data_IF_575353819979
#
_entry.id   IF_575353819979
#
_cell.length_a   1.000
_cell.length_b   1.000
_cell.length_c   1.000
_cell.angle_alpha   90.00
_cell.angle_beta   90.00
_cell.angle_gamma   90.00
#
_symmetry.space_group_name_H-M   'P 1'
#
loop_
_entity.id
_entity.type
_entity.pdbx_description
1 polymer ?
#
# COMPACT_ATOMS: atom_id res chain seq x y z
N UNK A 1 -33.13 8.55 63.25
CA UNK A 1 -33.93 9.92 62.72
C UNK A 1 -32.86 10.99 61.82
N UNK A 2 -32.55 10.96 60.71
CA UNK A 2 -34.25 10.82 59.86
C UNK A 2 -33.76 10.75 58.18
N UNK A 3 -33.88 9.91 57.92
CA UNK A 3 -34.81 9.42 56.40
C UNK A 3 -34.10 9.76 55.18
N UNK A 4 -33.82 8.92 54.08
CA UNK A 4 -34.43 8.73 52.55
C UNK A 4 -33.18 9.26 52.03
N UNK A 5 -33.01 8.35 51.12
CA UNK A 5 -32.72 8.40 49.45
C UNK A 5 -34.19 8.54 48.51
N UNK A 6 -33.51 7.88 47.24
CA UNK A 6 -32.91 8.11 45.93
C UNK A 6 -33.20 8.79 44.71
N UNK A 7 -32.33 8.78 43.91
CA UNK A 7 -32.82 9.13 42.43
C UNK A 7 -32.08 8.06 41.43
N UNK A 8 -32.68 7.17 40.92
CA UNK A 8 -32.02 6.05 39.73
C UNK A 8 -32.78 6.96 38.79
N UNK A 9 -31.62 7.13 37.76
CA UNK A 9 -32.46 7.49 36.11
C UNK A 9 -31.65 6.07 35.07
N UNK A 10 -32.87 5.18 35.06
CA UNK A 10 -32.69 4.27 33.79
C UNK A 10 -33.64 5.09 32.35
N UNK A 11 -33.00 4.71 31.29
CA UNK A 11 -33.33 4.94 30.33
C UNK A 11 -35.39 4.54 29.45
N UNK A 12 -35.94 5.51 29.05
CA UNK A 12 -36.76 5.11 28.63
C UNK A 12 -36.87 4.50 26.78
N UNK A 13 -37.42 3.42 26.56
CA UNK A 13 -37.12 2.69 25.17
C UNK A 13 -38.43 2.25 25.41
N UNK A 14 -39.30 2.88 24.13
CA UNK A 14 -40.35 2.14 23.14
C UNK A 14 -40.67 2.83 22.27
N UNK A 15 -40.40 2.79 20.63
CA UNK A 15 -41.16 3.24 19.87
C UNK A 15 -41.41 2.20 18.95
N UNK A 16 -42.33 1.49 18.38
CA UNK A 16 -42.07 0.47 17.22
C UNK A 16 -41.92 1.21 15.29
N UNK A 17 -42.23 0.62 14.30
CA UNK A 17 -42.47 0.63 13.06
C UNK A 17 -40.89 0.95 12.11
N UNK A 18 -40.85 -0.02 11.71
CA UNK A 18 -41.87 -0.88 10.50
C UNK A 18 -40.82 -1.71 9.22
N UNK A 19 -40.85 -2.31 9.22
CA UNK A 19 -41.31 -3.08 7.29
C UNK A 19 -39.35 -3.06 7.02
N UNK A 20 -39.33 -4.55 6.91
CA UNK A 20 -38.46 -5.02 5.61
C UNK A 20 -38.57 -4.67 4.29
N UNK A 21 -38.22 -4.20 3.41
CA UNK A 21 -38.37 -4.88 2.00
C UNK A 21 -36.96 -5.22 1.32
N UNK A 22 -37.30 -6.24 0.64
CA UNK A 22 -36.52 -7.15 -0.61
C UNK A 22 -36.84 -6.26 -1.81
N UNK A 23 -35.31 -6.15 -2.05
CA UNK A 23 -35.28 -5.98 -3.74
C UNK A 23 -35.30 -6.91 -4.67
N UNK A 24 -37.14 -7.43 -5.57
CA UNK A 24 -36.57 -8.38 -5.99
C UNK A 24 -37.35 -7.32 -7.58
N UNK A 25 -35.73 -8.04 -8.62
CA UNK A 25 -35.75 -7.51 -9.74
C UNK A 25 -37.34 -8.00 -10.89
N UNK A 26 -38.41 -7.06 -11.50
CA UNK A 26 -39.28 -7.48 -11.90
C UNK A 26 -38.66 -6.95 -13.72
N UNK A 27 -39.03 -7.90 -14.23
CA UNK A 27 -38.36 -8.06 -15.84
C UNK A 27 -39.95 -7.04 -16.20
N UNK A 28 -39.41 -6.17 -17.13
CA UNK A 28 -40.78 -5.67 -18.08
C UNK A 28 -40.73 -5.93 -19.16
N UNK A 29 -41.57 -6.46 -19.98
CA UNK A 29 -41.08 -6.90 -21.42
C UNK A 29 -42.36 -6.37 -22.32
N UNK A 30 -42.02 -5.60 -23.31
CA UNK A 30 -43.07 -5.01 -24.30
C UNK A 30 -43.11 -5.89 -25.67
N UNK A 31 -44.39 -5.75 -26.14
CA UNK A 31 -44.71 -6.61 -26.92
C UNK A 31 -44.44 -6.03 -28.34
N UNK A 32 -44.17 -6.80 -29.35
CA UNK A 32 -44.83 -7.30 -30.59
C UNK A 32 -44.55 -8.15 -31.53
N UNK A 33 -45.70 -9.03 -31.37
CA UNK A 33 -45.72 -10.43 -32.73
C UNK A 33 -46.23 -9.53 -33.54
N UNK A 34 -46.45 -10.52 -34.96
CA UNK A 34 -45.50 -11.95 -35.37
C UNK A 34 -45.45 -12.03 -36.83
N UNK A 35 -45.54 -12.44 -37.32
CA UNK A 35 -46.07 -14.21 -38.15
C UNK A 35 -45.08 -15.17 -38.82
N UNK A 36 -45.83 -16.33 -38.61
CA UNK A 36 -45.39 -17.48 -39.12
C UNK A 36 -45.17 -17.63 -40.80
N UNK A 37 -44.62 -18.22 -41.43
CA UNK A 37 -44.81 -19.78 -41.94
C UNK A 37 -43.74 -20.67 -42.47
N UNK A 38 -44.26 -21.46 -41.62
CA UNK A 38 -43.08 -23.11 -41.99
C UNK A 38 -43.76 -23.75 -43.46
N UNK A 39 -43.13 -24.07 -44.67
CA UNK A 39 -43.97 -25.10 -45.14
C UNK A 39 -42.62 -25.75 -46.01
N UNK A 40 -42.70 -26.90 -45.99
CA UNK A 40 -41.46 -28.09 -46.14
C UNK A 40 -41.86 -28.67 -47.92
N UNK A 41 -41.02 -29.23 -48.33
CA UNK A 41 -40.86 -29.92 -49.12
C UNK A 41 -41.98 -30.80 -50.64
N UNK A 42 -41.32 -31.09 -51.60
CA UNK A 42 -41.48 -32.27 -51.71
C UNK A 42 -41.78 -32.72 -53.81
N UNK A 43 -39.99 -33.36 -54.12
CA UNK A 43 -40.24 -33.81 -55.71
C UNK A 43 -40.49 -33.82 -56.86
N UNK A 44 -39.87 -34.02 -57.77
CA UNK A 44 -40.04 -34.08 -58.88
C UNK A 44 -39.26 -34.03 -60.36
N UNK A 45 -38.45 -34.32 -60.77
CA UNK A 45 -38.23 -35.35 -61.74
C UNK A 45 -38.45 -35.13 -63.15
N UNK A 46 -37.36 -35.06 -64.30
CA UNK A 46 -36.22 -35.56 -64.65
C UNK A 46 -36.89 -35.60 -66.46
N UNK A 47 -35.54 -35.45 -66.89
CA UNK A 47 -35.27 -36.52 -68.46
C UNK A 47 -35.46 -35.34 -69.82
N UNK A 48 -34.10 -35.77 -70.75
CA UNK A 48 -33.75 -35.49 -72.21
C UNK A 48 -32.63 -34.32 -71.90
N UNK A 49 -31.51 -34.65 -73.23
CA UNK A 49 -30.88 -36.02 -73.70
C UNK A 49 -29.88 -36.13 -73.61
N UNK A 50 -29.64 -37.77 -74.26
CA UNK A 50 -28.04 -38.05 -74.98
C UNK A 50 -27.28 -37.40 -75.57
N UNK A 51 -26.27 -37.26 -75.40
CA UNK A 51 -25.06 -37.73 -76.48
C UNK A 51 -23.39 -38.21 -76.31
N UNK A 52 -23.00 -39.62 -76.02
CA UNK A 52 -21.56 -39.82 -75.73
C UNK A 52 -21.46 -40.61 -77.43
N UNK A 53 -20.00 -39.86 -77.57
CA UNK A 53 -19.15 -40.88 -78.03
C UNK A 53 -17.60 -40.60 -77.71
N UNK A 54 -16.88 -41.53 -77.55
CA UNK A 54 -15.33 -41.75 -77.00
C UNK A 54 -14.19 -41.18 -78.33
N UNK A 55 -13.51 -40.82 -76.94
CA UNK A 55 -11.89 -40.55 -77.62
C UNK A 55 -11.54 -41.15 -76.45
N UNK A 56 -10.00 -41.90 -76.81
CA UNK A 56 -9.18 -43.01 -75.94
C UNK A 56 -8.01 -41.64 -75.23
N UNK A 57 -7.56 -42.24 -74.18
CA UNK A 57 -6.36 -42.25 -73.43
C UNK A 57 -5.87 -41.06 -72.67
N UNK A 58 -5.54 -41.35 -71.76
CA UNK A 58 -4.78 -40.76 -70.72
C UNK A 58 -4.98 -41.31 -68.98
N UNK A 59 -3.99 -42.33 -68.44
CA UNK A 59 -4.11 -42.20 -66.75
C UNK A 59 -3.78 -40.92 -66.40
N UNK A 60 -4.53 -40.51 -65.68
CA UNK A 60 -4.19 -39.19 -64.92
C UNK A 60 -4.26 -39.20 -62.84
N UNK A 61 -3.19 -39.08 -62.47
CA UNK A 61 -3.17 -39.58 -60.96
C UNK A 61 -3.79 -38.43 -60.17
N UNK A 62 -4.03 -38.44 -59.10
CA UNK A 62 -5.39 -38.29 -57.97
C UNK A 62 -4.89 -36.54 -57.58
N UNK A 63 -6.01 -35.40 -58.13
CA UNK A 63 -6.08 -33.98 -57.79
C UNK A 63 -6.13 -33.26 -56.35
N UNK A 64 -6.16 -34.57 -55.53
CA UNK A 64 -6.01 -34.34 -53.87
C UNK A 64 -4.79 -33.96 -53.09
N UNK A 65 -3.73 -33.69 -53.90
CA UNK A 65 -2.59 -33.55 -52.94
C UNK A 65 -1.97 -31.80 -53.33
N UNK A 66 -2.89 -31.49 -54.63
CA UNK A 66 -2.48 -29.87 -55.08
C UNK A 66 -3.01 -29.15 -54.39
N UNK A 67 -4.43 -29.39 -53.53
CA UNK A 67 -5.18 -28.20 -53.04
C UNK A 67 -4.18 -27.80 -51.58
N UNK A 68 -3.90 -28.79 -51.21
CA UNK A 68 -3.69 -28.74 -49.78
C UNK A 68 -2.39 -28.14 -49.54
N UNK A 69 -1.57 -28.48 -50.64
CA UNK A 69 0.03 -27.57 -50.22
C UNK A 69 -0.25 -26.26 -51.04
N UNK A 70 -1.48 -25.93 -51.49
CA UNK A 70 -1.84 -24.27 -51.98
C UNK A 70 -2.34 -23.80 -50.93
N UNK A 71 -3.25 -24.19 -50.21
CA UNK A 71 -3.94 -24.32 -49.25
C UNK A 71 -2.76 -23.68 -47.88
N UNK A 72 -2.02 -24.43 -47.57
CA UNK A 72 -0.96 -24.38 -46.39
C UNK A 72 -0.08 -23.43 -46.73
N UNK A 73 0.77 -23.01 -48.46
CA UNK A 73 1.39 -21.86 -48.95
C UNK A 73 0.44 -20.32 -48.05
N UNK A 74 -0.79 -20.75 -49.07
CA UNK A 74 -1.26 -19.43 -48.93
C UNK A 74 -1.25 -19.00 -47.12
N UNK A 75 -1.57 -20.22 -46.16
CA UNK A 75 -1.93 -19.91 -44.63
C UNK A 75 -0.32 -19.48 -44.09
N UNK A 76 0.33 -19.97 -44.63
CA UNK A 76 2.19 -19.56 -44.21
C UNK A 76 2.73 -18.28 -44.68
N UNK A 77 2.17 -18.11 -46.06
CA UNK A 77 2.15 -16.83 -46.74
C UNK A 77 1.80 -15.28 -45.86
N UNK A 78 0.34 -15.48 -45.42
CA UNK A 78 -0.73 -14.87 -44.81
C UNK A 78 0.41 -14.75 -42.80
N UNK A 79 0.79 -15.79 -42.32
CA UNK A 79 1.10 -15.67 -41.31
C UNK A 79 2.47 -14.84 -40.95
N UNK A 80 3.36 -15.10 -42.33
CA UNK A 80 4.74 -14.86 -42.32
C UNK A 80 4.59 -13.05 -42.41
N UNK A 81 3.19 -12.55 -43.52
CA UNK A 81 3.22 -11.56 -43.63
C UNK A 81 2.74 -10.62 -42.20
N UNK A 82 1.77 -11.45 -41.41
CA UNK A 82 1.46 -11.40 -40.22
C UNK A 82 2.33 -10.79 -38.94
N UNK A 83 3.56 -11.73 -38.94
CA UNK A 83 4.72 -11.51 -37.92
C UNK A 83 5.22 -11.02 -38.38
N UNK A 84 6.13 -10.70 -39.43
CA UNK A 84 6.94 -9.60 -40.14
C UNK A 84 6.38 -8.44 -39.85
N UNK A 85 4.83 -7.97 -40.03
CA UNK A 85 4.49 -6.79 -39.86
C UNK A 85 4.07 -6.31 -38.15
N UNK A 86 4.05 -7.91 -37.65
CA UNK A 86 4.02 -7.33 -35.98
C UNK A 86 5.46 -7.02 -35.40
N UNK A 87 6.26 -7.70 -36.06
CA UNK A 87 7.92 -7.52 -35.52
C UNK A 87 8.66 -6.03 -35.66
N UNK A 88 7.89 -5.66 -37.40
CA UNK A 88 8.28 -4.43 -38.12
C UNK A 88 7.18 -2.84 -37.19
N UNK A 89 6.35 -3.43 -36.42
CA UNK A 89 5.66 -2.47 -35.32
C UNK A 89 6.17 -2.49 -34.15
N UNK A 90 6.67 -3.43 -33.89
CA UNK A 90 7.30 -3.13 -32.56
C UNK A 90 8.54 -2.76 -32.95
N UNK A 91 9.30 -3.04 -33.55
CA UNK A 91 10.24 -1.87 -33.95
C UNK A 91 10.42 -0.75 -33.87
N UNK A 92 9.42 -0.29 -35.07
CA UNK A 92 8.98 1.20 -35.31
C UNK A 92 8.28 2.04 -33.74
N UNK A 93 8.01 0.78 -32.91
CA UNK A 93 7.49 1.63 -31.31
C UNK A 93 8.70 2.14 -30.80
N UNK A 94 9.60 1.77 -31.01
CA UNK A 94 11.16 2.01 -30.48
C UNK A 94 11.37 1.69 -28.88
N UNK A 95 10.50 1.19 -28.02
CA UNK A 95 10.10 0.60 -27.25
C UNK A 95 10.74 -0.63 -26.78
N UNK A 96 10.73 -1.48 -27.79
CA UNK A 96 11.19 -2.83 -27.51
C UNK A 96 12.45 -2.91 -26.43
N UNK A 97 13.56 -2.73 -27.26
CA UNK A 97 15.05 -2.68 -26.88
C UNK A 97 15.41 -1.97 -25.48
N UNK A 98 15.40 -0.71 -25.96
CA UNK A 98 15.42 0.40 -24.94
C UNK A 98 14.90 0.43 -23.38
N UNK A 99 13.22 -0.31 -23.48
CA UNK A 99 12.86 -0.43 -22.18
C UNK A 99 13.36 -1.88 -21.57
N UNK A 100 13.46 -2.87 -22.38
CA UNK A 100 13.86 -3.75 -22.04
C UNK A 100 15.05 -3.40 -21.26
N UNK A 101 16.40 -3.11 -21.66
CA UNK A 101 17.70 -2.35 -21.32
C UNK A 101 17.35 -1.35 -19.60
N UNK A 102 16.15 -0.52 -19.89
CA UNK A 102 16.44 0.29 -18.47
C UNK A 102 15.20 -0.77 -17.41
N UNK A 103 14.55 -1.77 -17.78
CA UNK A 103 14.11 -2.78 -16.76
C UNK A 103 15.54 -3.50 -16.28
N UNK A 104 16.07 -4.06 -16.92
CA UNK A 104 17.65 -4.71 -16.72
C UNK A 104 18.24 -4.14 -16.20
N UNK A 105 18.54 -2.71 -16.35
CA UNK A 105 19.18 -1.34 -15.59
C UNK A 105 18.91 -1.18 -14.33
N UNK A 106 17.56 -1.10 -13.89
CA UNK A 106 16.66 -1.29 -12.93
C UNK A 106 16.71 -2.51 -11.87
N UNK A 107 16.83 -3.38 -12.83
CA UNK A 107 16.87 -5.10 -11.92
C UNK A 107 18.17 -5.18 -11.11
N UNK A 108 19.36 -4.58 -11.87
CA UNK A 108 20.71 -4.68 -11.42
C UNK A 108 21.04 -3.58 -10.48
N UNK A 109 20.27 -2.28 -10.64
CA UNK A 109 20.46 -1.67 -9.72
C UNK A 109 19.40 -1.56 -8.14
N UNK A 110 18.60 -2.46 -8.18
CA UNK A 110 18.11 -2.96 -7.14
C UNK A 110 18.55 -4.21 -6.78
N UNK A 111 19.35 -5.35 -7.24
CA UNK A 111 20.12 -6.20 -7.00
C UNK A 111 21.30 -5.62 -5.93
N UNK A 112 21.69 -4.85 -6.69
CA UNK A 112 22.91 -4.38 -5.78
C UNK A 112 22.65 -3.39 -4.22
N UNK A 113 21.39 -2.88 -4.16
CA UNK A 113 20.96 -1.87 -3.37
C UNK A 113 20.78 -3.01 -2.49
N UNK A 114 19.86 -4.28 -2.30
CA UNK A 114 19.28 -5.56 -1.66
C UNK A 114 20.09 -5.65 -0.68
N UNK A 115 21.62 -6.04 -1.02
CA UNK A 115 22.40 -6.28 0.30
C UNK A 115 22.31 -5.05 1.85
N UNK A 116 22.08 -4.09 1.42
CA UNK A 116 21.92 -2.93 2.36
C UNK A 116 21.08 -2.94 3.01
N UNK A 117 19.96 -3.03 2.48
CA UNK A 117 18.30 -3.27 2.91
C UNK A 117 18.32 -4.62 3.43
N UNK A 118 19.01 -5.60 2.79
CA UNK A 118 18.63 -6.35 4.04
C UNK A 118 19.79 -6.62 5.18
N UNK A 119 20.33 -6.13 5.26
CA UNK A 119 21.25 -5.88 6.65
C UNK A 119 20.90 -5.07 7.32
N UNK A 120 19.85 -3.77 7.42
CA UNK A 120 19.48 -2.95 8.09
C UNK A 120 18.03 -3.50 8.58
N UNK A 121 17.53 -4.37 7.57
CA UNK A 121 16.29 -5.74 8.22
C UNK A 121 16.69 -6.16 9.17
N UNK A 122 18.02 -7.11 9.35
CA UNK A 122 18.58 -8.10 9.73
C UNK A 122 18.51 -7.33 11.07
N UNK A 123 19.42 -6.29 11.56
CA UNK A 123 19.51 -5.58 12.54
C UNK A 123 18.63 -5.05 12.76
N UNK A 124 17.43 -4.97 12.49
CA UNK A 124 16.10 -4.77 12.95
C UNK A 124 15.16 -5.42 13.50
N UNK A 125 15.71 -6.68 12.96
CA UNK A 125 14.56 -8.14 13.67
C UNK A 125 16.01 -8.69 15.21
N UNK A 126 17.21 -8.94 14.63
CA UNK A 126 17.70 -9.46 15.64
C UNK A 126 18.72 -9.09 15.88
N UNK A 127 18.85 -7.61 16.29
CA UNK A 127 20.02 -7.26 17.21
C UNK A 127 19.22 -6.85 18.34
N UNK A 128 20.05 -6.85 19.44
CA UNK A 128 20.15 -7.10 21.13
C UNK A 128 19.73 -5.50 21.34
N UNK A 129 19.87 -4.83 20.43
CA UNK A 129 20.53 -2.57 20.66
C UNK A 129 19.31 -1.96 20.49
N UNK A 130 17.97 -3.10 19.38
CA UNK A 130 16.30 -2.75 19.26
C UNK A 130 15.50 -2.82 19.70
N UNK A 131 14.78 -2.19 20.92
CA UNK A 131 14.05 -2.78 21.74
C UNK A 131 13.20 -2.45 20.92
N UNK A 132 11.72 -3.41 20.48
CA UNK A 132 10.96 -2.78 19.58
C UNK A 132 9.43 -3.01 20.32
N UNK A 133 8.65 -1.88 19.52
CA UNK A 133 7.05 -2.24 19.92
C UNK A 133 6.46 -1.70 21.92
N UNK A 134 7.48 -0.85 21.97
CA UNK A 134 7.27 -0.21 23.01
C UNK A 134 6.12 0.33 23.60
N UNK A 135 5.35 -0.06 24.22
CA UNK A 135 3.93 0.71 24.40
C UNK A 135 4.02 1.73 25.22
N UNK A 136 3.78 3.31 24.22
CA UNK A 136 3.15 4.33 25.28
C UNK A 136 1.96 4.74 25.31
N UNK A 137 1.12 4.28 24.68
CA UNK A 137 -0.15 4.45 24.95
C UNK A 137 -1.20 3.82 24.34
N UNK A 138 -2.56 3.94 24.82
CA UNK A 138 -3.59 3.24 24.49
C UNK A 138 -4.14 2.46 22.82
N UNK A 139 -3.74 3.71 21.95
CA UNK A 139 -3.94 2.93 20.55
C UNK A 139 -3.44 2.05 19.95
N UNK A 140 -3.71 1.11 18.97
CA UNK A 140 -2.58 0.06 18.25
C UNK A 140 -1.31 0.49 17.69
N UNK A 141 -1.21 1.96 17.25
CA UNK A 141 0.17 2.15 16.90
C UNK A 141 0.80 2.89 17.83
N UNK A 142 0.02 3.19 19.40
CA UNK A 142 0.93 4.67 20.33
C UNK A 142 1.81 3.05 20.65
N UNK A 143 3.25 3.09 19.73
CA UNK A 143 4.73 2.14 19.75
C UNK A 143 5.52 3.10 19.63
N UNK A 144 7.09 2.52 19.96
CA UNK A 144 8.20 3.14 19.71
C UNK A 144 9.30 1.99 19.70
N UNK A 145 9.83 1.88 18.91
CA UNK A 145 11.22 1.12 18.75
C UNK A 145 12.62 2.31 19.28
N UNK A 146 13.41 1.76 20.04
CA UNK A 146 14.11 2.18 20.70
C UNK A 146 15.47 1.36 20.11
N UNK A 147 16.18 2.62 19.52
CA UNK A 147 17.91 1.86 19.05
C UNK A 147 18.51 2.39 20.53
N UNK A 148 19.38 1.52 21.04
CA UNK A 148 20.32 1.88 21.97
C UNK A 148 22.22 1.64 21.82
N UNK A 149 22.95 2.78 21.90
CA UNK A 149 24.23 2.18 21.81
C UNK A 149 24.53 1.06 21.95
N UNK A 150 25.76 0.57 21.84
CA UNK A 150 26.43 -0.16 22.08
C UNK A 150 26.66 -0.62 24.20
N UNK A 151 27.58 0.73 23.79
CA UNK A 151 28.44 1.13 25.06
C UNK A 151 27.13 1.79 25.86
N UNK A 152 26.65 1.82 26.78
CA UNK A 152 25.68 2.86 27.78
C UNK A 152 26.79 2.97 29.32
N UNK A 153 27.89 3.28 29.04
CA UNK A 153 28.65 3.74 30.34
C UNK A 153 28.46 5.18 30.21
N UNK A 154 27.57 5.38 31.55
CA UNK A 154 27.07 6.93 31.73
C UNK A 154 25.25 7.29 30.63
N UNK A 155 24.73 8.37 30.46
CA UNK A 155 23.50 8.76 30.64
C UNK A 155 24.19 9.22 28.90
N UNK A 156 23.06 8.90 27.92
CA UNK A 156 23.44 9.20 26.60
C UNK A 156 22.32 10.13 26.21
N UNK A 157 23.03 10.89 25.47
CA UNK A 157 21.52 11.86 24.45
C UNK A 157 20.33 10.76 24.40
N UNK A 158 19.65 11.90 23.68
CA UNK A 158 18.14 11.08 23.60
C UNK A 158 17.58 11.69 22.14
N UNK A 159 17.11 10.95 20.57
CA UNK A 159 16.44 11.69 19.53
C UNK A 159 15.39 11.09 19.65
N UNK A 160 14.58 11.76 19.90
CA UNK A 160 12.92 11.54 19.80
C UNK A 160 12.95 11.78 18.04
N UNK A 161 12.48 10.72 17.41
CA UNK A 161 12.50 10.86 15.96
C UNK A 161 10.52 10.53 15.73
N UNK A 162 10.11 11.10 14.62
CA UNK A 162 8.79 10.96 14.58
C UNK A 162 8.44 11.08 12.78
N UNK A 163 8.55 9.98 12.35
CA UNK A 163 8.73 9.17 10.93
C UNK A 163 7.69 9.95 10.11
N UNK A 164 8.16 10.60 9.14
CA UNK A 164 6.90 10.73 7.86
C UNK A 164 6.18 9.58 6.96
N UNK A 165 5.29 10.04 6.29
CA UNK A 165 4.66 9.48 5.24
C UNK A 165 3.02 9.77 4.69
N UNK A 166 3.65 11.07 4.38
CA UNK A 166 2.19 12.00 3.97
C UNK A 166 0.74 11.70 5.15
N UNK A 167 1.31 11.30 5.77
CA UNK A 167 -0.17 11.03 6.78
C UNK A 167 -0.93 9.96 6.79
N UNK A 168 -0.48 9.01 6.07
CA UNK A 168 -1.04 7.42 5.35
C UNK A 168 -0.71 6.39 5.56
N UNK A 169 0.83 6.59 4.97
CA UNK A 169 1.63 5.47 5.12
C UNK A 169 3.13 4.99 6.17
N UNK A 170 3.03 6.37 6.74
CA UNK A 170 4.36 6.31 8.02
C UNK A 170 4.00 5.13 9.02
N UNK A 171 5.33 4.70 9.26
CA UNK A 171 5.68 3.55 10.20
C UNK A 171 6.73 3.43 10.67
N UNK A 172 7.08 3.26 12.01
CA UNK A 172 8.13 3.67 13.33
C UNK A 172 9.69 3.13 12.35
N UNK A 173 9.20 1.97 11.92
CA UNK A 173 9.92 0.75 11.12
C UNK A 173 11.06 1.45 10.12
N UNK A 174 10.52 2.94 9.80
CA UNK A 174 11.34 3.51 8.87
C UNK A 174 12.81 4.47 9.46
N UNK A 175 13.00 4.69 10.28
CA UNK A 175 13.40 5.45 11.16
C UNK A 175 14.65 3.98 11.21
N UNK A 176 14.47 3.17 11.27
CA UNK A 176 15.75 2.22 11.54
C UNK A 176 17.21 2.52 10.81
N UNK A 177 16.68 2.94 9.84
CA UNK A 177 18.84 3.57 9.53
C UNK A 177 19.08 4.70 10.41
N UNK A 178 18.59 5.26 10.55
CA UNK A 178 18.27 6.82 11.06
C UNK A 178 19.20 6.01 12.71
N UNK A 179 18.06 5.70 13.69
CA UNK A 179 18.38 4.94 14.75
C UNK A 179 19.40 3.99 14.79
N UNK A 180 19.84 3.44 14.12
CA UNK A 180 21.19 2.24 14.40
C UNK A 180 22.33 3.78 13.52
N UNK A 181 22.41 4.21 12.85
CA UNK A 181 23.68 5.07 12.57
C UNK A 181 23.81 6.26 13.40
N UNK A 182 22.65 6.66 14.25
CA UNK A 182 23.29 7.24 15.96
C UNK A 182 22.87 6.47 16.72
N UNK A 183 22.64 5.71 16.62
CA UNK A 183 23.38 4.43 18.64
C UNK A 183 24.46 3.97 17.92
N UNK A 184 25.19 3.73 16.90
CA UNK A 184 26.39 3.52 16.64
C UNK A 184 27.11 4.80 17.11
N UNK A 185 26.99 5.83 16.91
CA UNK A 185 27.58 7.18 17.49
C UNK A 185 27.18 7.67 18.98
N UNK A 186 26.47 6.82 19.66
CA UNK A 186 26.45 6.94 21.24
C UNK A 186 25.08 8.09 21.45
N UNK A 187 24.19 7.92 20.66
CA UNK A 187 23.19 8.36 20.87
C UNK A 187 21.76 7.54 21.03
N UNK A 188 20.72 7.46 21.63
CA UNK A 188 19.60 6.69 21.91
C UNK A 188 18.57 7.41 20.84
N UNK A 189 18.17 6.31 19.87
CA UNK A 189 17.56 6.98 18.90
C UNK A 189 15.84 5.98 19.03
N UNK A 190 14.68 6.95 19.75
CA UNK A 190 13.13 6.87 19.76
C UNK A 190 12.25 7.01 18.84
N UNK A 191 12.23 5.96 17.87
CA UNK A 191 11.36 6.04 17.21
C UNK A 191 9.76 6.10 17.42
N UNK A 192 8.78 6.97 17.60
CA UNK A 192 7.50 7.39 17.85
C UNK A 192 7.03 6.57 16.37
N UNK A 193 5.96 5.88 16.58
CA UNK A 193 4.42 5.37 15.78
C UNK A 193 3.71 6.49 16.10
N UNK A 194 2.23 6.88 15.15
CA UNK A 194 1.21 6.89 15.76
C UNK A 194 0.22 7.05 14.40
N UNK A 195 -1.17 6.86 14.65
CA UNK A 195 -1.85 6.55 13.99
C UNK A 195 -1.84 7.19 12.43
N UNK A 196 -2.59 6.94 11.70
CA UNK A 196 -2.47 7.05 10.47
C UNK A 196 -3.86 7.61 9.75
N UNK A 197 -3.94 8.19 8.48
CA UNK A 197 -5.08 8.55 8.07
C UNK A 197 -5.83 6.87 7.51
N UNK A 198 -6.81 6.31 7.47
CA UNK A 198 -8.23 7.15 7.85
C UNK A 198 -8.36 6.62 9.84
N UNK A 199 -7.28 5.62 9.55
CA UNK A 199 -7.70 5.15 11.09
C UNK A 199 -7.78 6.47 12.23
N UNK A 200 -6.87 7.34 11.94
CA UNK A 200 -7.06 9.11 12.94
C UNK A 200 -7.04 10.21 12.46
N UNK A 201 -7.14 11.43 12.83
CA UNK A 201 -7.11 12.91 11.97
C UNK A 201 -5.51 13.23 12.57
N UNK A 202 -5.48 14.25 11.34
CA UNK A 202 -4.31 15.14 11.89
C UNK A 202 -4.01 15.39 13.36
N UNK A 203 -5.39 15.87 14.64
CA UNK A 203 -5.49 16.31 16.00
C UNK A 203 -4.76 14.82 16.72
N UNK A 204 -5.25 13.95 16.01
CA UNK A 204 -5.13 12.52 16.61
C UNK A 204 -3.65 12.03 16.56
N UNK A 205 -2.87 12.51 15.07
CA UNK A 205 -1.54 12.11 15.19
C UNK A 205 -0.56 13.17 16.37
N UNK A 206 -1.57 14.48 16.30
CA UNK A 206 -0.17 14.92 17.33
C UNK A 206 -0.57 14.92 18.52
N UNK A 207 -1.60 14.73 18.97
CA UNK A 207 -2.05 13.73 20.19
C UNK A 207 -1.00 12.69 20.64
N UNK A 208 -1.50 11.70 19.44
CA UNK A 208 -0.12 9.97 19.74
C UNK A 208 1.31 10.84 19.75
N UNK A 209 1.59 11.98 18.70
CA UNK A 209 3.22 12.34 19.21
C UNK A 209 3.47 12.62 20.07
N UNK A 210 2.56 14.45 20.73
CA UNK A 210 2.62 14.51 22.12
C UNK A 210 2.80 13.51 23.31
N UNK A 211 1.78 12.14 23.43
CA UNK A 211 1.78 11.11 24.30
C UNK A 211 3.84 10.38 24.29
N UNK A 212 3.78 9.97 23.27
CA UNK A 212 5.53 9.28 22.92
C UNK A 212 6.44 10.48 23.15
N UNK A 213 5.96 11.78 22.98
CA UNK A 213 7.00 12.54 23.40
C UNK A 213 7.66 12.71 24.66
N UNK A 214 6.17 12.68 25.57
CA UNK A 214 6.17 12.14 27.16
C UNK A 214 6.27 11.49 27.77
N UNK A 215 6.52 10.02 27.30
CA UNK A 215 6.70 9.12 27.28
C UNK A 215 8.25 9.04 27.21
N UNK A 216 8.74 9.11 26.46
CA UNK A 216 10.45 9.49 26.01
C UNK A 216 10.79 10.63 27.50
N UNK A 217 10.42 11.36 27.48
CA UNK A 217 10.64 12.75 28.81
C UNK A 217 11.08 11.69 30.16
N UNK A 218 9.32 11.19 30.32
CA UNK A 218 9.46 10.30 31.24
C UNK A 218 9.93 9.54 31.59
N UNK A 219 10.49 8.77 30.76
CA UNK A 219 10.98 7.04 30.92
C UNK A 219 12.62 7.02 30.39
N UNK A 220 13.32 7.66 29.65
CA UNK A 220 14.18 7.15 28.94
C UNK A 220 15.47 6.88 30.10
N UNK A 221 15.27 7.45 30.43
CA UNK A 221 16.42 7.05 31.79
C UNK A 221 16.61 5.66 32.18
N UNK A 222 15.06 4.76 32.41
CA UNK A 222 15.59 3.52 32.34
C UNK A 222 16.16 3.16 31.17
N UNK A 223 16.40 3.47 30.23
CA UNK A 223 16.89 2.92 28.98
C UNK A 223 18.35 3.58 28.62
N UNK A 224 18.99 4.34 29.39
CA UNK A 224 20.18 4.54 29.55
C UNK A 224 20.35 5.93 29.43
N UNK A 225 18.93 6.39 28.69
CA UNK A 225 19.08 8.20 28.35
C UNK A 225 18.96 8.96 29.03
N UNK A 226 19.52 9.94 29.04
CA UNK A 226 19.62 11.73 29.39
C UNK A 226 18.20 12.40 29.51
N UNK A 227 17.72 12.42 30.28
CA UNK A 227 16.26 13.54 30.44
C UNK A 227 16.48 14.41 30.35
N UNK A 228 17.88 15.20 30.47
CA UNK A 228 18.39 16.50 30.24
C UNK A 228 18.72 16.78 28.61
N UNK A 229 18.74 15.61 28.03
CA UNK A 229 19.80 16.12 26.89
C UNK A 229 18.73 15.23 25.50
N UNK A 230 17.26 15.54 25.66
CA UNK A 230 16.42 15.37 24.53
C UNK A 230 16.33 16.26 23.14
N UNK A 231 16.45 15.38 21.78
CA UNK A 231 16.18 16.61 21.31
C UNK A 231 14.67 15.40 20.01
N UNK A 232 14.32 16.62 19.56
CA UNK A 232 13.24 15.85 18.60
C UNK A 232 13.25 16.40 17.63
N UNK A 233 13.14 15.32 16.22
CA UNK A 233 13.47 15.22 14.81
C UNK A 233 12.09 14.78 14.31
N UNK A 234 11.94 15.47 13.06
CA UNK A 234 10.65 15.03 12.51
C UNK A 234 10.96 14.99 11.07
N UNK A 235 10.42 13.90 10.23
CA UNK A 235 10.36 14.18 8.75
C UNK A 235 9.29 14.18 7.67
N UNK A 236 9.16 15.42 6.91
CA UNK A 236 8.05 15.28 6.17
C UNK A 236 6.72 15.71 6.96
N UNK A 237 5.37 14.89 6.51
CA UNK A 237 4.41 14.57 7.86
C UNK A 237 4.77 14.58 8.80
N UNK A 238 5.94 13.67 9.64
CA UNK A 238 5.99 13.70 10.76
C UNK A 238 6.55 14.76 11.57
N UNK A 239 7.96 16.16 10.71
CA UNK A 239 7.57 17.03 10.86
C UNK A 239 6.84 18.10 11.34
N UNK A 240 5.63 17.95 10.38
CA UNK A 240 4.76 18.69 10.55
C UNK A 240 4.11 18.13 11.76
N UNK A 241 3.78 17.04 11.80
CA UNK A 241 2.76 16.44 13.32
C UNK A 241 4.10 16.65 14.90
N UNK A 242 5.57 16.82 14.70
CA UNK A 242 6.08 17.06 15.78
C UNK A 242 6.33 18.69 16.14
N UNK A 243 6.10 19.41 15.24
CA UNK A 243 5.94 21.09 15.38
C UNK A 243 4.53 20.97 15.85
N UNK A 244 3.67 20.60 15.52
CA UNK A 244 2.02 21.01 15.76
C UNK A 244 1.95 20.66 17.51
N UNK A 245 3.13 19.52 17.89
CA UNK A 245 2.55 18.66 19.00
C UNK A 245 3.11 19.80 19.92
N UNK A 246 4.30 20.26 19.72
CA UNK A 246 5.56 20.94 20.22
C UNK A 246 4.99 22.70 20.61
N UNK A 247 4.14 22.87 20.13
CA UNK A 247 3.31 24.04 20.11
C UNK A 247 2.24 23.95 20.53
N UNK A 248 1.47 23.05 20.45
CA UNK A 248 0.57 22.83 21.13
C UNK A 248 0.98 22.52 22.49
N UNK A 249 1.50 22.22 22.81
CA UNK A 249 1.98 21.82 24.30
C UNK A 249 2.52 23.22 24.77
N UNK A 250 3.48 23.67 24.33
CA UNK A 250 3.70 25.33 24.59
C UNK A 250 2.28 26.44 24.82
N UNK A 251 1.69 26.53 24.11
CA UNK A 251 0.27 27.09 24.20
C UNK A 251 -0.59 26.09 25.35
N UNK A 252 -0.52 24.81 25.87
CA UNK A 252 -0.96 24.95 27.22
C UNK A 252 -0.33 24.49 28.22
N UNK A 253 1.42 24.64 28.29
CA UNK A 253 1.76 25.42 29.23
C UNK A 253 1.74 26.85 29.80
N UNK A 254 1.86 27.84 28.50
CA UNK A 254 1.36 29.58 28.85
C UNK A 254 -0.34 29.35 29.17
N UNK A 255 -1.09 28.87 29.10
CA UNK A 255 -2.34 28.71 29.69
C UNK A 255 -2.56 28.43 31.90
N UNK A 256 -1.11 27.87 31.65
CA UNK A 256 -1.25 27.25 33.31
C UNK A 256 -1.99 26.49 33.63
N UNK A 257 -2.42 25.08 32.37
CA UNK A 257 -3.00 23.62 32.19
C UNK A 257 -2.46 23.05 33.25
N UNK A 258 -3.62 22.59 34.74
CA UNK A 258 -2.50 21.71 35.37
C UNK A 258 -2.27 20.40 35.11
N UNK A 259 -2.65 19.86 34.09
CA UNK A 259 -2.77 18.63 33.58
C UNK A 259 -1.43 18.53 32.39
N UNK A 260 -0.15 19.11 32.66
CA UNK A 260 0.80 18.91 31.64
C UNK A 260 1.91 17.99 32.00
N UNK A 261 1.92 16.44 30.78
CA UNK A 261 2.50 15.13 31.06
C UNK A 261 3.99 15.52 31.34
N UNK A 262 4.43 16.24 30.27
CA UNK A 262 5.74 16.83 29.59
C UNK A 262 5.48 18.44 29.26
N UNK A 263 7.52 19.07 29.46
CA UNK A 263 7.92 20.29 29.10
C UNK A 263 8.58 20.63 27.91
N UNK A 264 7.77 21.26 26.98
CA UNK A 264 9.08 21.94 25.98
C UNK A 264 10.78 22.56 26.59
N UNK A 265 10.83 22.68 27.41
CA UNK A 265 11.78 23.00 28.34
C UNK A 265 12.88 21.71 28.62
N UNK A 266 12.52 20.28 28.16
CA UNK A 266 12.59 19.18 28.39
C UNK A 266 13.51 18.88 27.00
N UNK A 267 13.17 19.28 25.85
CA UNK A 267 13.33 19.15 24.60
C UNK A 267 14.30 20.38 24.43
N UNK A 268 15.59 19.96 23.55
CA UNK A 268 17.05 20.79 23.85
C UNK A 268 16.58 21.41 22.40
N UNK A 269 16.50 21.13 21.49
CA UNK A 269 16.27 21.33 20.11
C UNK A 269 15.11 20.81 19.35
N UNK A 270 14.65 21.19 18.03
CA UNK A 270 14.37 20.25 17.19
C UNK A 270 14.51 20.75 15.53
N UNK A 271 14.62 19.70 14.94
CA UNK A 271 14.70 18.90 13.67
C UNK A 271 13.76 18.63 13.32
N UNK A 272 13.29 19.55 11.99
CA UNK A 272 12.43 19.04 10.93
C UNK A 272 13.73 19.02 9.54
N UNK A 273 13.10 17.68 9.18
CA UNK A 273 13.84 17.67 7.44
C UNK A 273 12.36 17.48 6.39
N UNK A 274 13.07 18.34 5.49
CA UNK A 274 11.88 18.12 4.71
C UNK A 274 12.04 16.88 3.89
N UNK A 275 10.80 16.66 3.28
CA UNK A 275 10.90 14.99 2.99
C UNK A 275 10.80 15.22 1.28
N UNK A 276 11.47 14.62 0.37
CA UNK A 276 11.59 14.25 -1.01
C UNK A 276 10.53 13.90 -1.75
#
# INVERSE_FOLDING_TARGET
MTSSPPATLSPNRNRSLGTETTMSYDNDQTDAKPLLSRGSSVNGGSFNQMQRRRVSGKLAKPERQQSLSRDIGHAAAETYLLTRLTITLLRYLGVGYRWITRLAALGIYAALLMPGFLQVAYNYFFSSQVQRSIVYGDQPRNRLDLYLPKNLDGPKPVMAFVTGGAWIIGYKAWGSLLGQQLAERDIIVACIDYRNFPQGTIGDMVTDASQGISFICNNIAEYGGDPNRIYLMGQSAGAHISACALLDQAIREAKGEESISWSVFQIKAYFGLSGG
#
